data_IF_955745532566
#
_entry.id   IF_955745532566
#
_cell.length_a   1.000
_cell.length_b   1.000
_cell.length_c   1.000
_cell.angle_alpha   90.00
_cell.angle_beta   90.00
_cell.angle_gamma   90.00
#
_symmetry.space_group_name_H-M   'P 1'
#
loop_
_entity.id
_entity.type
_entity.pdbx_description
1 polymer ?
#
# COMPACT_ATOMS: atom_id res chain seq x y z
N UNK A 1 35.66 27.36 -32.88
CA UNK A 1 35.35 25.84 -32.67
C UNK A 1 35.03 25.58 -31.76
N UNK A 2 36.11 25.51 -30.83
CA UNK A 2 35.67 24.66 -29.04
C UNK A 2 34.67 25.01 -28.87
N UNK A 3 34.10 26.07 -28.57
CA UNK A 3 33.05 26.71 -28.23
C UNK A 3 31.10 26.24 -28.73
N UNK A 4 31.33 26.09 -30.34
CA UNK A 4 30.23 25.64 -30.82
C UNK A 4 30.53 24.01 -30.66
N UNK A 5 30.88 22.99 -30.65
CA UNK A 5 30.90 21.62 -30.10
C UNK A 5 30.42 21.61 -28.69
N UNK A 6 30.94 22.76 -28.25
CA UNK A 6 30.25 22.40 -26.53
C UNK A 6 29.09 22.83 -26.44
N UNK A 7 28.44 24.19 -27.20
CA UNK A 7 26.92 23.96 -27.19
C UNK A 7 25.97 23.26 -27.45
N UNK A 8 26.79 22.41 -28.98
CA UNK A 8 25.75 21.13 -29.37
C UNK A 8 25.55 20.47 -28.20
N UNK A 9 26.94 20.27 -27.54
CA UNK A 9 26.34 18.75 -26.70
C UNK A 9 25.80 19.65 -25.60
N UNK A 10 25.89 20.65 -24.96
CA UNK A 10 24.95 21.09 -23.81
C UNK A 10 23.09 20.51 -24.51
N UNK A 11 23.04 20.98 -25.47
CA UNK A 11 21.55 21.48 -26.27
C UNK A 11 21.32 19.97 -25.91
N UNK A 12 22.21 18.78 -26.66
CA UNK A 12 21.76 16.91 -27.25
C UNK A 12 21.68 16.81 -25.36
N UNK A 13 22.11 16.79 -24.69
CA UNK A 13 22.01 16.79 -23.03
C UNK A 13 21.07 17.27 -22.70
N UNK A 14 20.31 18.35 -22.63
CA UNK A 14 19.25 18.90 -21.81
C UNK A 14 18.51 18.44 -23.19
N UNK A 15 18.08 18.02 -24.24
CA UNK A 15 17.04 17.05 -24.81
C UNK A 15 17.28 15.46 -24.57
N UNK A 16 17.94 14.94 -24.16
CA UNK A 16 18.47 13.55 -23.49
C UNK A 16 17.49 13.74 -22.11
N UNK A 17 18.13 15.04 -21.62
CA UNK A 17 17.49 14.69 -19.85
C UNK A 17 15.78 14.74 -20.28
N UNK A 18 15.55 16.17 -20.45
CA UNK A 18 14.40 16.75 -20.79
C UNK A 18 13.24 15.08 -21.16
N UNK A 19 13.66 14.45 -22.13
CA UNK A 19 13.05 13.22 -22.62
C UNK A 19 13.27 11.84 -21.82
N UNK A 20 14.04 11.96 -21.13
CA UNK A 20 13.98 10.56 -19.83
C UNK A 20 13.09 11.50 -18.95
N UNK A 21 13.54 12.47 -18.08
CA UNK A 21 12.05 12.94 -17.59
C UNK A 21 10.51 12.52 -17.79
N UNK A 22 10.30 12.99 -19.38
CA UNK A 22 8.85 12.91 -19.45
C UNK A 22 8.89 11.59 -19.47
N UNK A 23 9.64 10.45 -19.84
CA UNK A 23 9.32 9.24 -20.18
C UNK A 23 9.15 8.24 -18.84
N UNK A 24 10.03 9.00 -17.73
CA UNK A 24 10.09 8.26 -16.34
C UNK A 24 8.73 8.75 -15.34
N UNK A 25 7.84 9.94 -15.95
CA UNK A 25 6.38 10.61 -15.68
C UNK A 25 5.19 9.88 -16.23
N UNK A 26 5.70 9.30 -17.44
CA UNK A 26 4.54 8.73 -17.83
C UNK A 26 4.71 7.25 -17.39
N UNK A 27 6.24 6.49 -17.50
CA UNK A 27 5.99 4.90 -17.01
C UNK A 27 5.45 5.12 -15.38
N UNK A 28 6.20 6.19 -14.33
CA UNK A 28 5.06 6.21 -13.46
C UNK A 28 3.23 6.53 -13.14
N UNK A 29 2.97 7.14 -14.41
CA UNK A 29 1.70 7.58 -14.42
C UNK A 29 0.81 6.00 -15.00
N UNK A 30 1.67 5.49 -16.29
CA UNK A 30 1.19 4.01 -16.30
C UNK A 30 1.16 2.90 -15.12
N UNK A 31 2.09 3.09 -14.53
CA UNK A 31 2.23 2.01 -13.27
C UNK A 31 1.16 2.29 -12.21
N UNK A 32 0.87 3.80 -12.53
CA UNK A 32 0.04 3.95 -10.87
C UNK A 32 -1.34 3.38 -11.05
N UNK A 33 -1.85 3.76 -12.64
CA UNK A 33 -2.99 3.59 -13.20
C UNK A 33 -3.17 2.12 -13.87
N UNK A 34 -2.03 1.42 -13.26
CA UNK A 34 -2.24 -0.19 -13.65
C UNK A 34 -2.32 -0.54 -12.02
N UNK A 35 -1.28 -0.22 -11.27
CA UNK A 35 -1.61 -1.10 -9.90
C UNK A 35 -1.75 -0.54 -8.49
N UNK A 36 -2.15 0.83 -9.01
CA UNK A 36 -3.01 1.63 -8.19
C UNK A 36 -1.56 2.40 -7.36
N UNK A 37 -2.09 3.53 -6.38
CA UNK A 37 -1.32 4.15 -5.48
C UNK A 37 -0.36 3.43 -4.35
N UNK A 38 0.94 3.58 -4.30
CA UNK A 38 1.22 2.24 -3.10
C UNK A 38 0.90 3.47 -1.46
N UNK A 39 0.80 2.55 -0.85
CA UNK A 39 -0.13 3.44 0.50
C UNK A 39 1.66 3.51 1.67
N UNK A 40 1.88 5.23 1.41
CA UNK A 40 3.31 5.07 2.42
C UNK A 40 3.07 5.00 4.19
N UNK A 41 3.98 4.23 4.45
CA UNK A 41 4.12 4.40 6.20
C UNK A 41 3.70 3.03 6.48
N UNK A 42 2.96 2.48 5.58
CA UNK A 42 2.97 1.06 5.93
C UNK A 42 3.86 0.02 6.55
N UNK A 43 3.70 -0.37 7.64
CA UNK A 43 4.73 -1.71 7.98
C UNK A 43 5.29 -2.68 7.21
N UNK A 44 6.70 -2.96 6.98
CA UNK A 44 7.33 -3.82 6.15
C UNK A 44 7.02 -5.12 7.46
N UNK A 45 6.99 -6.38 6.40
CA UNK A 45 6.97 -7.10 7.15
C UNK A 45 8.10 -7.86 8.17
N UNK A 46 9.26 -7.45 7.83
CA UNK A 46 10.19 -7.52 8.94
C UNK A 46 10.07 -6.71 10.41
N UNK A 47 8.94 -5.47 10.50
CA UNK A 47 9.42 -4.18 11.91
C UNK A 47 7.76 -5.26 12.58
N UNK A 48 6.99 -6.51 11.56
CA UNK A 48 5.99 -6.89 12.20
C UNK A 48 6.34 -8.00 13.10
N UNK A 49 6.18 -7.88 14.67
CA UNK A 49 6.21 -8.78 15.97
C UNK A 49 5.03 -9.86 15.75
N UNK A 50 3.86 -8.79 16.02
CA UNK A 50 3.01 -10.03 16.08
C UNK A 50 1.82 -9.08 15.20
N UNK A 51 0.33 -9.79 15.05
CA UNK A 51 -0.60 -9.28 14.53
C UNK A 51 -1.88 -10.14 15.32
N UNK A 52 -2.79 -9.40 15.41
CA UNK A 52 -4.29 -9.08 15.64
C UNK A 52 -5.05 -9.12 15.10
N UNK A 53 -6.41 -9.82 14.70
CA UNK A 53 -7.34 -9.63 13.20
C UNK A 53 -8.75 -9.42 14.29
N UNK A 54 -9.00 -8.19 13.96
CA UNK A 54 -10.47 -8.20 14.19
C UNK A 54 -11.91 -7.71 13.14
N UNK A 55 -12.73 -8.38 12.95
CA UNK A 55 -13.77 -8.50 12.24
C UNK A 55 -14.93 -8.41 12.72
N UNK A 56 -15.95 -7.47 12.78
CA UNK A 56 -17.66 -7.65 13.08
C UNK A 56 -17.48 -7.72 14.52
N UNK A 57 -16.29 -6.95 15.33
CA UNK A 57 -16.53 -6.89 16.63
C UNK A 57 -15.89 -8.19 16.88
N UNK A 58 -15.31 -9.30 16.68
CA UNK A 58 -15.30 -10.23 16.95
C UNK A 58 -13.14 -10.41 16.72
N UNK A 59 -12.51 -10.32 18.24
CA UNK A 59 -10.92 -10.17 17.63
C UNK A 59 -10.44 -11.92 17.80
N UNK A 60 -9.30 -12.04 16.92
CA UNK A 60 -8.47 -13.10 17.12
C UNK A 60 -6.94 -12.82 16.53
N UNK A 61 -5.97 -13.62 17.80
CA UNK A 61 -4.89 -13.22 17.46
C UNK A 61 -4.54 -14.25 16.39
N UNK A 62 -3.49 -13.50 15.25
CA UNK A 62 -3.06 -14.26 14.46
C UNK A 62 -2.15 -15.62 14.49
N UNK A 63 -2.47 -17.02 13.99
CA UNK A 63 -1.66 -17.68 14.50
C UNK A 63 -0.43 -17.82 13.71
N UNK A 64 0.61 -18.36 14.19
CA UNK A 64 2.22 -18.24 13.79
C UNK A 64 2.21 -18.97 12.44
N UNK A 65 1.19 -20.31 12.28
CA UNK A 65 1.48 -20.88 10.70
C UNK A 65 0.86 -19.72 9.84
N UNK A 66 0.02 -19.11 10.36
CA UNK A 66 -0.60 -17.75 9.56
C UNK A 66 0.39 -16.40 9.52
N UNK A 67 1.16 -15.75 10.11
CA UNK A 67 1.77 -14.96 10.32
C UNK A 67 2.89 -14.71 9.16
N UNK A 68 2.52 -15.41 8.55
CA UNK A 68 3.71 -14.86 7.14
C UNK A 68 3.12 -14.02 6.56
N UNK A 69 1.58 -14.90 6.15
CA UNK A 69 0.25 -14.04 5.84
C UNK A 69 0.21 -12.56 6.23
N UNK A 70 -0.07 -12.62 7.17
CA UNK A 70 -0.76 -11.33 8.07
C UNK A 70 0.60 -10.12 7.94
N UNK A 71 1.91 -10.17 7.83
CA UNK A 71 2.97 -9.71 7.40
C UNK A 71 2.59 -8.99 6.41
N UNK A 72 2.63 -9.82 5.43
CA UNK A 72 2.46 -9.59 3.68
C UNK A 72 1.18 -8.88 3.36
N UNK A 73 0.26 -8.68 4.76
CA UNK A 73 -1.05 -8.17 4.43
C UNK A 73 -0.88 -6.63 3.70
N UNK A 74 -0.67 -5.84 4.72
CA UNK A 74 -0.39 -4.37 4.40
C UNK A 74 -0.34 -4.04 2.88
N UNK A 75 0.95 -4.95 2.14
CA UNK A 75 1.56 -4.76 0.70
C UNK A 75 0.83 -5.01 -0.34
N UNK A 76 0.03 -5.48 -0.18
CA UNK A 76 -1.56 -5.80 -0.98
C UNK A 76 -2.75 -4.94 -1.46
N UNK A 77 -2.78 -3.76 -0.15
CA UNK A 77 -3.22 -2.20 0.21
C UNK A 77 -2.64 -1.77 -1.21
N UNK A 78 -3.52 -1.40 -2.35
CA UNK A 78 -3.39 -0.29 -3.32
C UNK A 78 -4.30 0.75 -3.27
N UNK A 79 -3.92 1.93 -3.28
CA UNK A 79 -5.04 2.78 -3.20
C UNK A 79 -5.23 3.52 -4.85
N UNK A 80 -6.44 4.35 -5.04
CA UNK A 80 -6.88 4.68 -6.03
C UNK A 80 -7.34 6.48 -6.06
N UNK A 81 -7.41 7.28 -6.86
CA UNK A 81 -7.51 8.52 -7.09
C UNK A 81 -9.25 8.82 -6.46
N UNK A 82 -9.54 9.60 -5.94
CA UNK A 82 -10.61 9.70 -5.13
C UNK A 82 -10.97 9.74 -3.58
N UNK A 83 -11.90 10.26 -3.43
CA UNK A 83 -12.71 10.51 -2.09
C UNK A 83 -12.58 9.18 -1.45
N UNK A 84 -12.37 8.57 -0.63
CA UNK A 84 -13.26 7.72 0.43
C UNK A 84 -14.13 8.09 1.21
N UNK A 85 -15.39 7.48 1.50
CA UNK A 85 -16.05 7.68 2.49
C UNK A 85 -15.27 7.27 4.17
N UNK A 86 -15.37 8.17 4.87
CA UNK A 86 -14.97 8.23 6.19
C UNK A 86 -15.93 7.49 6.79
N UNK A 87 -15.49 5.99 7.12
CA UNK A 87 -15.98 5.42 8.10
C UNK A 87 -15.20 3.90 8.25
N UNK A 88 -15.31 3.20 9.29
CA UNK A 88 -14.49 2.24 9.78
C UNK A 88 -14.42 1.10 9.06
N UNK A 89 -13.91 0.44 8.17
CA UNK A 89 -14.35 -0.77 7.95
C UNK A 89 -14.49 -1.84 9.10
N UNK A 90 -15.05 -3.22 8.68
CA UNK A 90 -15.27 -3.91 9.50
C UNK A 90 -14.15 -5.08 9.58
N UNK A 91 -13.21 -5.12 8.63
CA UNK A 91 -11.95 -5.91 8.93
C UNK A 91 -11.06 -5.51 9.11
N UNK A 92 -10.12 -5.46 10.61
CA UNK A 92 -9.44 -4.35 11.06
C UNK A 92 -7.89 -5.35 11.38
N UNK A 93 -7.00 -4.98 10.99
CA UNK A 93 -5.94 -5.66 11.84
C UNK A 93 -4.71 -4.71 12.29
N UNK A 94 -4.42 -4.78 13.52
CA UNK A 94 -3.41 -4.29 14.74
C UNK A 94 -2.24 -5.04 14.58
N UNK A 95 -1.05 -4.64 14.33
CA UNK A 95 0.00 -4.71 14.11
C UNK A 95 0.89 -4.46 15.19
N UNK A 96 1.75 -5.06 16.08
CA UNK A 96 2.69 -5.07 17.04
C UNK A 96 4.03 -4.88 16.69
N UNK A 97 4.51 -3.62 16.41
CA UNK A 97 6.38 -3.41 15.76
C UNK A 97 7.32 -3.72 16.60
N UNK A 98 8.50 -4.11 16.22
CA UNK A 98 9.72 -4.50 16.88
C UNK A 98 10.08 -3.36 17.75
N UNK A 99 9.50 -2.02 17.88
CA UNK A 99 9.33 -1.11 18.49
C UNK A 99 8.87 -1.01 19.74
N UNK A 100 7.60 -1.49 20.18
CA UNK A 100 6.62 -1.68 20.85
C UNK A 100 5.52 -0.89 20.19
N UNK A 101 5.68 -0.47 19.12
CA UNK A 101 4.41 0.33 18.65
C UNK A 101 3.02 -0.35 18.29
N UNK A 102 2.10 0.04 18.20
CA UNK A 102 0.95 -0.64 17.51
C UNK A 102 0.36 0.36 15.92
N UNK A 103 0.32 -0.70 14.94
CA UNK A 103 -0.25 0.04 13.56
C UNK A 103 -1.30 -0.47 13.34
N UNK A 104 -2.95 0.30 13.05
CA UNK A 104 -3.88 -0.15 12.72
C UNK A 104 -4.30 -0.26 10.96
N UNK A 105 -4.43 -0.91 10.66
CA UNK A 105 -5.02 -1.07 8.91
C UNK A 105 -6.59 -1.51 9.07
N UNK A 106 -7.47 -0.69 8.57
CA UNK A 106 -8.35 -1.58 8.31
C UNK A 106 -8.79 -1.40 6.57
N UNK A 107 -9.46 -1.87 6.04
CA UNK A 107 -9.91 -1.72 4.74
C UNK A 107 -10.99 -3.46 4.48
N UNK A 108 -11.94 -2.07 3.33
CA UNK A 108 -12.80 -3.13 2.59
C UNK A 108 -13.31 -2.93 1.67
N UNK A 109 -14.30 -2.80 0.37
CA UNK A 109 -14.25 -2.99 -0.69
C UNK A 109 -14.37 -1.38 -1.37
N UNK A 110 -14.72 -0.64 -0.06
CA UNK A 110 -15.14 0.86 -0.55
C UNK A 110 -13.96 1.72 0.22
N UNK A 111 -12.97 1.63 1.17
CA UNK A 111 -12.43 2.42 2.16
C UNK A 111 -11.21 1.09 2.26
N UNK A 112 -10.23 2.38 2.73
CA UNK A 112 -8.78 1.92 3.13
C UNK A 112 -8.60 2.68 4.72
N UNK A 113 -8.52 2.48 5.80
CA UNK A 113 -7.92 3.61 6.39
C UNK A 113 -6.63 3.13 7.38
N UNK A 114 -6.38 4.05 7.04
CA UNK A 114 -4.69 4.11 8.08
C UNK A 114 -4.34 5.10 7.99
N UNK A 115 -3.97 5.91 9.51
CA UNK A 115 -2.95 6.51 10.46
C UNK A 115 -4.11 7.29 9.88
N UNK A 116 -5.38 7.72 10.13
CA UNK A 116 -6.41 8.43 10.58
C UNK A 116 -6.76 9.07 8.78
N UNK A 117 -6.24 8.21 7.78
CA UNK A 117 -6.79 8.79 6.46
C UNK A 117 -7.32 7.95 5.69
N UNK A 118 -8.50 8.34 5.47
CA UNK A 118 -9.28 7.33 4.60
C UNK A 118 -9.34 7.41 2.88
N UNK A 119 -8.95 6.02 2.61
CA UNK A 119 -8.55 6.39 0.79
C UNK A 119 -9.71 5.05 0.01
N UNK A 120 -9.51 5.40 -1.59
CA UNK A 120 -10.14 4.25 -2.06
C UNK A 120 -9.37 3.12 -2.61
N UNK A 121 -9.83 1.97 -2.18
CA UNK A 121 -9.08 0.93 -2.89
C UNK A 121 -9.16 0.47 -4.31
N UNK A 122 -7.63 0.20 -4.93
CA UNK A 122 -7.78 0.10 -6.25
C UNK A 122 -8.07 -1.31 -6.68
N UNK A 123 -8.78 -1.83 -7.44
CA UNK A 123 -9.35 -2.92 -7.43
C UNK A 123 -9.95 -3.75 -6.38
N UNK A 124 -9.51 -5.50 -6.68
CA UNK A 124 -10.05 -5.88 -5.17
C UNK A 124 -9.03 -5.84 -4.02
N UNK A 125 -8.04 -4.82 -3.64
CA UNK A 125 -7.08 -4.81 -2.98
C UNK A 125 -7.76 -4.80 -1.31
N UNK A 126 -8.60 -4.04 -1.29
CA UNK A 126 -9.17 -4.18 0.09
C UNK A 126 -10.67 -5.10 -0.11
N UNK A 127 -10.91 -5.74 -0.82
CA UNK A 127 -11.66 -6.76 -0.83
C UNK A 127 -11.05 -8.29 -0.34
N UNK A 128 -9.70 -8.39 -1.01
CA UNK A 128 -8.94 -9.39 -0.75
C UNK A 128 -8.32 -8.89 1.02
N UNK A 129 -7.59 -8.23 1.25
CA UNK A 129 -7.71 -7.78 2.74
C UNK A 129 -8.73 -8.02 3.60
N UNK A 130 -10.03 -7.77 3.17
CA UNK A 130 -11.65 -7.79 3.87
C UNK A 130 -11.42 -9.52 4.00
N UNK A 131 -11.64 -10.10 3.32
CA UNK A 131 -11.26 -11.58 3.27
C UNK A 131 -10.47 -12.73 4.24
N UNK A 132 -9.09 -11.83 3.76
CA UNK A 132 -7.59 -12.91 5.15
C UNK A 132 -8.34 -12.04 5.91
N UNK A 133 -8.83 -11.14 6.55
CA UNK A 133 -9.15 -10.70 7.98
C UNK A 133 -10.42 -11.47 8.63
N UNK A 134 -10.72 -11.41 7.72
CA UNK A 134 -12.15 -12.61 8.20
C UNK A 134 -12.09 -13.85 8.27
N UNK A 135 -10.95 -14.31 7.71
CA UNK A 135 -10.39 -16.08 7.31
C UNK A 135 -9.53 -16.03 9.03
N UNK A 136 -9.04 -14.93 9.55
CA UNK A 136 -8.03 -15.37 10.42
C UNK A 136 -9.03 -15.22 11.53
N UNK A 137 -10.03 -14.37 11.45
CA UNK A 137 -10.85 -14.33 12.79
C UNK A 137 -12.10 -15.58 12.94
N UNK A 138 -12.44 -15.88 11.69
CA UNK A 138 -13.29 -16.77 11.81
C UNK A 138 -12.64 -18.33 11.47
N UNK A 139 -11.94 -18.73 11.06
CA UNK A 139 -10.76 -19.57 11.76
C UNK A 139 -10.64 -20.85 10.16
N UNK A 140 -11.05 -20.17 9.14
CA UNK A 140 -11.39 -21.12 8.03
C UNK A 140 -10.06 -22.76 8.04
N UNK A 141 -10.25 -23.85 8.56
CA UNK A 141 -9.63 -24.99 8.05
C UNK A 141 -9.31 -25.23 6.91
#
# INVERSE_FOLDING_TARGET
MKQEEARKKHGIWKELLSSLLTGAAVWMLLYALTWGIPILGLPQAEEIVSARATFAGSTAEVKPADMELAQNLPGVLHAWFGRAEERMPQAVMTYTLVDGSEVVIAADEGVICFDGRYRSPKGSSGKLFYHMVQDFVEGRD
#
